data_IF_544556895268
#
_entry.id   IF_544556895268
#
_cell.length_a   1.000
_cell.length_b   1.000
_cell.length_c   1.000
_cell.angle_alpha   90.00
_cell.angle_beta   90.00
_cell.angle_gamma   90.00
#
_symmetry.space_group_name_H-M   'P 1'
#
loop_
_entity.id
_entity.type
_entity.pdbx_description
1 polymer ?
#
# COMPACT_ATOMS: atom_id res chain seq x y z
N UNK A 1 11.04 20.12 -21.17
CA UNK A 1 10.20 19.55 -20.23
C UNK A 1 10.19 20.53 -19.25
N UNK A 2 8.95 20.90 -18.41
CA UNK A 2 8.95 21.51 -17.15
C UNK A 2 8.93 20.26 -16.43
N UNK A 3 9.74 19.87 -15.20
CA UNK A 3 9.29 19.68 -14.19
C UNK A 3 8.82 19.71 -13.40
N UNK A 4 7.97 18.21 -13.30
CA UNK A 4 6.49 18.33 -12.62
C UNK A 4 6.82 18.74 -11.05
N UNK A 5 5.56 19.32 -10.60
CA UNK A 5 5.87 19.40 -8.87
C UNK A 5 6.00 17.86 -8.17
N UNK A 6 7.36 17.71 -7.41
CA UNK A 6 7.48 16.35 -6.53
C UNK A 6 6.33 16.40 -5.94
N UNK A 7 5.96 17.37 -5.38
CA UNK A 7 4.35 17.28 -4.45
C UNK A 7 3.24 16.50 -5.42
N UNK A 8 2.50 16.97 -6.44
CA UNK A 8 2.23 15.92 -7.30
C UNK A 8 2.27 14.58 -7.67
N UNK A 9 3.88 14.83 -8.13
CA UNK A 9 4.41 12.88 -8.69
C UNK A 9 3.79 12.22 -7.18
N UNK A 10 4.57 12.46 -6.12
CA UNK A 10 4.14 11.58 -4.88
C UNK A 10 2.82 11.47 -4.56
N UNK A 11 2.20 12.31 -4.55
CA UNK A 11 0.92 12.58 -4.37
C UNK A 11 0.39 11.37 -5.17
N UNK A 12 0.51 10.98 -6.30
CA UNK A 12 -0.10 10.36 -7.78
C UNK A 12 0.18 9.13 -7.49
N UNK A 13 2.08 8.92 -6.83
CA UNK A 13 2.22 7.65 -6.16
C UNK A 13 1.64 6.62 -5.43
N UNK A 14 1.43 7.52 -4.24
CA UNK A 14 0.47 6.98 -3.06
C UNK A 14 -0.86 6.77 -3.76
N UNK A 15 -1.72 7.85 -4.42
CA UNK A 15 -2.58 7.13 -5.07
C UNK A 15 -2.45 5.84 -5.62
N UNK A 16 -1.70 5.35 -6.44
CA UNK A 16 -1.34 4.25 -7.44
C UNK A 16 -0.98 2.94 -5.62
N UNK A 17 -0.36 3.66 -5.08
CA UNK A 17 0.14 2.67 -4.05
C UNK A 17 -1.08 2.10 -3.07
N UNK A 18 -1.77 3.18 -3.17
CA UNK A 18 -3.26 2.43 -2.11
C UNK A 18 -4.40 1.90 -3.32
N UNK A 19 -4.14 2.26 -4.26
CA UNK A 19 -5.64 1.37 -5.44
C UNK A 19 -4.88 -0.04 -5.27
N UNK A 20 -3.66 -0.65 -5.78
CA UNK A 20 -3.30 -1.73 -5.48
C UNK A 20 -2.92 -2.32 -4.15
N UNK A 21 -2.75 -1.66 -2.97
CA UNK A 21 -2.92 -2.28 -1.54
C UNK A 21 -4.81 -2.87 -1.19
N UNK A 22 -5.76 -2.12 -1.92
CA UNK A 22 -7.11 -2.30 -1.64
C UNK A 22 -7.60 -3.56 -2.71
N UNK A 23 -6.59 -3.76 -3.73
CA UNK A 23 -7.00 -5.06 -4.73
C UNK A 23 -6.36 -5.90 -3.46
N UNK A 24 -5.22 -6.01 -3.22
CA UNK A 24 -4.84 -6.72 -2.00
C UNK A 24 -5.38 -7.28 -0.79
N UNK A 25 -6.23 -6.04 -0.55
CA UNK A 25 -6.93 -6.57 0.88
C UNK A 25 -8.23 -6.99 0.31
N UNK A 26 -8.80 -7.21 -0.68
CA UNK A 26 -9.66 -7.66 -1.38
C UNK A 26 -9.42 -8.97 -1.42
N UNK A 27 -8.24 -9.51 -2.03
CA UNK A 27 -7.89 -10.45 -2.11
C UNK A 27 -7.26 -11.51 -0.71
N UNK A 28 -7.15 -10.54 0.43
CA UNK A 28 -6.83 -10.72 1.64
C UNK A 28 -8.18 -11.28 2.47
N UNK A 29 -9.37 -10.49 2.05
CA UNK A 29 -10.56 -10.89 2.82
C UNK A 29 -11.06 -12.39 2.02
N UNK A 30 -11.17 -12.81 0.82
CA UNK A 30 -10.54 -14.08 -0.04
C UNK A 30 -10.12 -15.19 0.98
N UNK A 31 -9.04 -14.93 1.29
CA UNK A 31 -8.18 -15.91 1.72
C UNK A 31 -8.44 -16.57 3.31
N UNK A 32 -9.55 -15.25 4.02
CA UNK A 32 -9.70 -15.81 5.09
C UNK A 32 -10.46 -16.88 5.77
N UNK A 33 -11.02 -17.93 4.68
CA UNK A 33 -11.84 -18.96 4.82
C UNK A 33 -11.17 -20.30 5.80
N UNK A 34 -12.08 -20.19 6.93
CA UNK A 34 -11.30 -20.62 7.90
C UNK A 34 -11.26 -22.54 7.60
N UNK A 35 -11.71 -22.39 6.51
CA UNK A 35 -11.86 -24.21 5.48
C UNK A 35 -11.14 -24.55 4.51
N UNK A 36 -9.91 -23.47 4.56
CA UNK A 36 -8.44 -23.36 3.52
C UNK A 36 -7.53 -24.43 3.92
N UNK A 37 -7.47 -24.96 2.89
CA UNK A 37 -6.64 -26.63 2.82
C UNK A 37 -5.18 -25.73 3.02
N UNK A 38 -4.19 -25.79 3.61
CA UNK A 38 -2.65 -25.94 3.64
C UNK A 38 -1.87 -24.95 2.59
N UNK A 39 -2.10 -24.79 1.26
CA UNK A 39 -1.85 -23.66 0.46
C UNK A 39 -2.25 -22.18 0.35
N UNK A 40 -3.50 -22.45 0.95
CA UNK A 40 -3.99 -21.43 1.37
C UNK A 40 -3.85 -20.09 2.58
N UNK A 41 -3.20 -21.08 3.79
CA UNK A 41 -2.51 -20.17 4.90
C UNK A 41 -1.14 -20.03 4.33
N UNK A 42 -0.55 -20.56 3.57
CA UNK A 42 0.96 -19.89 2.95
C UNK A 42 0.28 -18.36 2.43
N UNK A 43 0.05 -18.93 1.47
CA UNK A 43 -0.70 -17.50 0.48
C UNK A 43 -1.55 -16.49 1.41
N UNK A 44 -2.36 -16.36 2.46
CA UNK A 44 -2.71 -15.75 3.16
C UNK A 44 -1.48 -15.07 4.06
N UNK A 45 -0.66 -15.98 4.54
CA UNK A 45 0.46 -14.94 5.19
C UNK A 45 1.14 -14.57 4.82
N UNK A 46 1.71 -14.89 3.68
CA UNK A 46 2.47 -14.39 2.44
C UNK A 46 1.29 -13.12 2.03
N UNK A 47 0.35 -13.12 1.61
CA UNK A 47 -0.60 -11.68 1.44
C UNK A 47 -0.71 -10.53 2.58
N UNK A 48 -0.71 -11.12 4.13
CA UNK A 48 -0.99 -10.13 5.20
C UNK A 48 0.47 -9.76 5.55
N UNK A 49 1.89 -10.42 5.07
CA UNK A 49 2.61 -9.34 5.01
C UNK A 49 2.99 -8.42 3.70
N UNK A 50 2.80 -8.80 2.39
CA UNK A 50 2.88 -7.79 1.50
C UNK A 50 1.89 -6.42 2.11
N UNK A 51 0.40 -6.87 2.72
CA UNK A 51 -0.44 -5.62 2.88
C UNK A 51 0.78 -5.12 4.13
N UNK A 52 1.03 -5.12 5.08
CA UNK A 52 1.63 -4.60 5.96
C UNK A 52 2.75 -3.39 5.24
N UNK A 53 3.52 -4.21 4.97
CA UNK A 53 4.46 -3.68 4.14
C UNK A 53 4.08 -2.37 3.10
N UNK A 54 3.37 -2.40 2.57
CA UNK A 54 2.17 -1.89 1.31
C UNK A 54 2.14 -0.61 1.97
N UNK A 55 1.10 -0.79 3.29
CA UNK A 55 0.51 0.35 4.43
C UNK A 55 1.94 1.20 5.16
N UNK A 56 2.79 0.67 5.23
CA UNK A 56 3.96 0.75 5.82
C UNK A 56 4.46 2.12 4.91
N UNK A 57 4.55 1.45 3.73
CA UNK A 57 5.48 2.12 2.76
C UNK A 57 4.55 3.79 2.01
N UNK A 58 3.15 3.31 2.11
CA UNK A 58 2.12 4.49 2.23
C UNK A 58 2.09 5.67 3.52
N UNK A 59 2.50 4.82 4.63
CA UNK A 59 2.26 5.99 5.68
C UNK A 59 4.11 6.87 5.70
N UNK A 60 5.02 5.83 5.45
CA UNK A 60 6.12 6.94 4.87
C UNK A 60 6.24 7.79 4.17
N UNK A 61 5.23 7.68 2.99
CA UNK A 61 5.77 8.25 1.94
C UNK A 61 4.31 9.92 2.33
N UNK A 62 3.59 9.23 3.05
CA UNK A 62 2.66 10.59 3.85
C UNK A 62 2.94 11.24 4.76
N UNK A 63 4.14 10.76 5.57
CA UNK A 63 5.26 11.39 6.48
C UNK A 63 5.87 12.61 5.76
N UNK A 64 6.52 11.99 4.41
CA UNK A 64 7.14 13.04 3.91
C UNK A 64 6.46 13.81 3.44
N UNK A 65 5.22 14.06 2.43
CA UNK A 65 4.52 14.94 2.08
C UNK A 65 4.14 15.87 3.27
N UNK A 66 3.96 15.75 4.41
CA UNK A 66 3.30 16.50 5.43
C UNK A 66 4.59 17.09 6.23
N UNK A 67 5.61 16.67 6.17
CA UNK A 67 6.99 17.70 6.40
C UNK A 67 7.31 18.45 5.11
N UNK A 68 6.95 17.72 3.93
CA UNK A 68 7.45 19.13 2.92
C UNK A 68 6.11 20.51 3.37
N UNK A 69 4.85 19.68 3.12
CA UNK A 69 4.08 20.61 3.66
C UNK A 69 4.46 21.98 5.01
N UNK A 70 5.11 21.49 5.86
CA UNK A 70 5.24 21.92 6.98
C UNK A 70 6.53 23.17 7.14
N UNK A 71 7.25 22.99 6.32
CA UNK A 71 8.50 23.65 5.39
C UNK A 71 8.35 24.79 4.15
N UNK A 72 6.77 24.73 3.57
CA UNK A 72 6.27 26.17 3.11
C UNK A 72 5.75 27.35 3.75
#
# INVERSE_FOLDING_TARGET
MSLEDPFFVVKDEVNKALNKTCNLYGRWLELQDPNGLDPVRDELDWTSTELRNALRSIEWDLEDLEDTINIL
#
